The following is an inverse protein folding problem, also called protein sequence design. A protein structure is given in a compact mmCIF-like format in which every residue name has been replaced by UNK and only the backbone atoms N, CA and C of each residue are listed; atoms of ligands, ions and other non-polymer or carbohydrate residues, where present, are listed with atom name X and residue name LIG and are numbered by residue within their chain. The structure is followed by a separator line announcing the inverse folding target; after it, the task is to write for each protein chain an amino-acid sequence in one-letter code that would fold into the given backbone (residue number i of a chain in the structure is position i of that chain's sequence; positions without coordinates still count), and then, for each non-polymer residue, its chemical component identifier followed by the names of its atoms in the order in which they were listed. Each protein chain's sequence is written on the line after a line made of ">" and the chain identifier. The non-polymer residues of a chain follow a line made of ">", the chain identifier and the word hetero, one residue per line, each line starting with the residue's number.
data_IF_247186941147
#
_entry.id   IF_247186941147
#
_cell.length_a   1.000
_cell.length_b   1.000
_cell.length_c   1.000
_cell.angle_alpha   90.00
_cell.angle_beta   90.00
_cell.angle_gamma   90.00
#
_symmetry.space_group_name_H-M   'P 1'
#
loop_
_entity.id
_entity.type
_entity.pdbx_description
1 polymer ?
#
# COMPACT_ATOMS: atom_id res chain seq x y z
N UNK A 1 44.21 67.46 0.36
CA UNK A 1 45.55 65.99 0.72
C UNK A 1 45.01 64.93 -0.58
N UNK A 2 45.12 64.71 -1.44
CA UNK A 2 46.29 63.80 -1.78
C UNK A 2 45.58 62.15 -1.56
N UNK A 3 46.15 61.09 -1.94
CA UNK A 3 46.37 61.42 -3.43
C UNK A 3 46.19 59.77 -3.82
N UNK A 4 45.99 59.46 -5.18
CA UNK A 4 46.55 57.96 -6.11
C UNK A 4 45.87 56.93 -5.66
N UNK A 5 44.75 55.99 -6.55
CA UNK A 5 44.48 55.67 -7.72
C UNK A 5 45.29 55.05 -8.74
N UNK A 6 45.07 53.74 -8.85
CA UNK A 6 44.98 53.35 -10.64
C UNK A 6 46.08 52.48 -10.68
N UNK A 7 45.27 51.28 -11.46
CA UNK A 7 46.12 50.45 -13.05
C UNK A 7 46.28 48.69 -12.22
N UNK A 8 46.11 47.62 -12.70
CA UNK A 8 45.24 47.49 -14.49
C UNK A 8 44.73 46.00 -14.71
N UNK A 9 43.69 46.34 -15.44
CA UNK A 9 43.24 44.95 -15.65
C UNK A 9 43.94 45.00 -17.03
N UNK A 10 43.59 43.52 -17.78
CA UNK A 10 43.29 43.09 -19.45
C UNK A 10 43.93 41.44 -19.62
N UNK A 11 42.79 40.72 -19.66
CA UNK A 11 42.51 40.21 -21.03
C UNK A 11 42.56 38.51 -21.37
N UNK A 12 42.77 37.51 -21.46
CA UNK A 12 41.92 36.56 -22.16
C UNK A 12 42.69 36.05 -23.55
N UNK A 13 42.88 35.04 -23.73
CA UNK A 13 42.05 34.19 -24.37
C UNK A 13 42.72 32.44 -25.03
N UNK A 14 41.57 31.72 -24.63
CA UNK A 14 41.90 30.36 -25.62
C UNK A 14 42.70 29.50 -24.89
N UNK A 15 42.13 28.29 -24.94
CA UNK A 15 42.18 26.84 -24.94
C UNK A 15 41.66 25.57 -24.79
N UNK A 16 40.46 25.68 -26.09
CA UNK A 16 39.49 24.45 -25.74
C UNK A 16 40.07 23.43 -25.87
N UNK A 17 39.20 22.59 -25.34
CA UNK A 17 39.00 20.96 -24.93
C UNK A 17 38.13 20.11 -25.07
N UNK A 18 37.25 20.20 -25.85
CA UNK A 18 35.33 19.49 -26.29
C UNK A 18 36.24 17.75 -26.09
N UNK A 19 35.02 17.44 -25.55
CA UNK A 19 34.84 15.83 -26.38
C UNK A 19 35.03 14.60 -25.15
N UNK A 20 34.16 14.12 -24.58
CA UNK A 20 33.65 12.34 -24.82
C UNK A 20 34.03 11.55 -24.00
N UNK A 21 32.73 11.06 -23.85
CA UNK A 21 32.73 9.60 -22.59
C UNK A 21 32.98 8.39 -23.51
N UNK A 22 33.70 7.59 -22.53
CA UNK A 22 34.05 6.28 -23.78
C UNK A 22 32.49 5.22 -23.42
N UNK A 23 32.30 5.22 -24.98
CA UNK A 23 32.29 3.93 -25.22
C UNK A 23 32.25 2.56 -24.87
N UNK A 24 31.14 1.46 -24.33
CA UNK A 24 31.73 0.08 -24.64
C UNK A 24 32.22 -0.26 -25.57
N UNK A 25 32.94 -1.40 -25.37
CA UNK A 25 33.42 -2.48 -26.79
C UNK A 25 32.77 -3.95 -26.45
N UNK A 26 31.29 -3.80 -27.45
CA UNK A 26 31.20 -5.03 -28.11
C UNK A 26 32.67 -5.49 -28.82
N UNK A 27 32.64 -6.91 -28.56
CA UNK A 27 33.12 -7.51 -29.32
C UNK A 27 34.25 -8.06 -30.66
N UNK A 28 35.37 -9.12 -30.12
CA UNK A 28 36.15 -9.75 -31.01
C UNK A 28 36.13 -11.22 -30.56
N UNK A 29 35.50 -11.99 -31.48
CA UNK A 29 35.28 -13.59 -31.71
C UNK A 29 36.14 -14.29 -31.99
N UNK A 30 36.57 -15.37 -31.45
CA UNK A 30 37.23 -16.43 -31.24
C UNK A 30 37.96 -17.06 -30.42
N UNK A 31 37.01 -17.87 -29.98
CA UNK A 31 38.34 -19.38 -28.97
C UNK A 31 37.34 -20.80 -29.03
N UNK A 32 37.53 -21.55 -29.97
CA UNK A 32 37.61 -22.69 -29.66
C UNK A 32 36.76 -23.53 -28.55
N UNK A 33 35.93 -24.48 -29.15
CA UNK A 33 35.27 -25.66 -28.09
C UNK A 33 36.68 -26.61 -27.68
N UNK A 34 36.73 -26.45 -26.52
CA UNK A 34 37.21 -27.69 -25.70
C UNK A 34 36.31 -28.74 -25.31
N UNK A 35 35.21 -29.52 -25.57
CA UNK A 35 34.95 -31.03 -24.79
C UNK A 35 35.73 -31.47 -23.44
N UNK A 36 35.13 -31.28 -22.05
CA UNK A 36 36.03 -32.06 -21.40
C UNK A 36 34.72 -32.41 -20.27
N UNK A 37 34.68 -33.17 -20.44
CA UNK A 37 33.73 -33.93 -19.36
C UNK A 37 33.66 -33.77 -17.70
N UNK A 38 32.42 -33.27 -17.24
CA UNK A 38 32.25 -33.23 -15.58
C UNK A 38 31.10 -34.00 -15.70
N UNK A 39 31.51 -34.99 -14.70
CA UNK A 39 30.06 -35.85 -13.69
C UNK A 39 28.91 -34.52 -14.15
N UNK A 40 27.28 -34.73 -13.78
CA UNK A 40 26.40 -33.93 -13.48
C UNK A 40 26.52 -34.27 -11.84
N UNK A 41 26.18 -32.95 -11.10
CA UNK A 41 26.14 -32.88 -9.69
C UNK A 41 24.37 -33.58 -9.82
N UNK A 42 24.05 -34.23 -8.89
CA UNK A 42 22.41 -34.37 -8.89
C UNK A 42 21.53 -33.21 -9.19
N UNK A 43 20.52 -32.85 -9.96
CA UNK A 43 19.38 -31.90 -10.33
C UNK A 43 19.08 -31.35 -9.01
N UNK A 44 18.73 -30.04 -8.44
CA UNK A 44 18.50 -30.04 -7.56
C UNK A 44 16.95 -29.67 -7.43
N UNK A 45 16.50 -30.98 -6.04
CA UNK A 45 15.02 -31.16 -6.15
C UNK A 45 14.52 -29.51 -6.23
N UNK A 46 13.41 -30.07 -7.20
CA UNK A 46 12.60 -28.51 -6.87
C UNK A 46 11.94 -28.60 -5.61
N UNK A 47 12.49 -27.67 -5.20
CA UNK A 47 11.41 -27.21 -4.12
C UNK A 47 10.34 -26.72 -4.26
N UNK A 48 9.27 -27.50 -4.55
CA UNK A 48 7.70 -26.79 -4.42
C UNK A 48 7.92 -25.29 -3.52
N UNK A 49 7.83 -24.37 -4.01
CA UNK A 49 7.70 -23.21 -3.50
C UNK A 49 5.74 -23.59 -3.12
N UNK A 50 6.13 -23.23 -2.12
CA UNK A 50 4.58 -23.31 -1.69
C UNK A 50 3.96 -22.17 -2.07
N UNK A 51 2.65 -22.17 -2.95
CA UNK A 51 2.24 -20.96 -3.86
C UNK A 51 1.94 -20.22 -2.72
N UNK A 52 2.70 -18.77 -2.95
CA UNK A 52 2.35 -17.59 -2.45
C UNK A 52 1.18 -16.96 -1.91
N UNK A 53 0.62 -16.51 -0.85
CA UNK A 53 -0.75 -16.58 -0.25
C UNK A 53 -1.55 -15.79 -1.24
N UNK A 54 -2.86 -16.10 -1.33
CA UNK A 54 -3.59 -15.18 -1.91
C UNK A 54 -3.36 -13.54 -1.95
N UNK A 55 -3.55 -12.22 -2.63
CA UNK A 55 -3.52 -11.34 -2.71
C UNK A 55 -4.66 -10.49 -1.97
N UNK A 56 -3.96 -10.20 -0.82
CA UNK A 56 -5.55 -9.59 -0.42
C UNK A 56 -5.64 -8.22 -0.52
N UNK A 57 -5.95 -7.67 -1.75
CA UNK A 57 -5.93 -6.04 -1.99
C UNK A 57 -6.57 -4.73 -1.37
N UNK A 58 -7.63 -5.23 -0.52
CA UNK A 58 -8.53 -4.71 0.18
C UNK A 58 -9.68 -5.47 1.44
N UNK A 59 -10.64 -4.80 1.74
CA UNK A 59 -11.28 -5.35 2.32
C UNK A 59 -11.93 -5.97 1.15
N UNK A 60 -13.61 -7.25 2.16
CA UNK A 60 -14.14 -7.88 1.31
C UNK A 60 -15.67 -7.89 1.72
N UNK A 61 -16.94 -7.62 1.19
CA UNK A 61 -18.19 -7.95 1.43
C UNK A 61 -18.43 -9.52 1.97
N UNK A 62 -18.92 -9.63 2.88
CA UNK A 62 -19.50 -10.59 3.80
C UNK A 62 -20.80 -11.07 2.99
N UNK A 63 -21.06 -11.95 2.32
CA UNK A 63 -22.26 -11.89 1.33
C UNK A 63 -23.10 -11.09 1.10
N UNK A 64 -24.06 -10.98 -0.11
CA UNK A 64 -24.88 -9.96 -0.86
C UNK A 64 -24.76 -8.89 0.41
N UNK A 65 -24.39 -7.76 -0.11
CA UNK A 65 -24.71 -6.43 0.76
C UNK A 65 -25.60 -5.50 0.28
N UNK A 66 -26.07 -4.40 0.58
CA UNK A 66 -26.64 -3.03 0.24
C UNK A 66 -25.34 -2.22 0.92
N UNK A 67 -25.42 -1.23 -0.71
CA UNK A 67 -24.49 0.25 -0.47
C UNK A 67 -25.50 1.46 -0.27
N UNK A 68 -25.59 2.27 0.71
CA UNK A 68 -26.19 3.31 1.17
C UNK A 68 -25.81 4.71 0.55
N UNK A 69 -26.63 5.57 0.18
CA UNK A 69 -25.69 6.92 0.01
C UNK A 69 -24.98 7.60 1.21
N UNK A 70 -25.63 7.13 2.84
CA UNK A 70 -25.31 8.07 3.88
C UNK A 70 -25.88 6.60 4.78
N UNK A 71 -25.24 6.84 6.07
CA UNK A 71 -25.73 5.70 7.15
C UNK A 71 -26.96 6.12 7.59
N UNK A 72 -27.52 4.68 7.17
CA UNK A 72 -29.28 4.74 6.83
C UNK A 72 -30.11 5.22 6.27
N UNK A 73 -29.04 5.71 5.34
CA UNK A 73 -29.46 6.64 3.97
C UNK A 73 -30.41 5.52 2.84
N UNK A 74 -30.67 6.44 2.11
CA UNK A 74 -31.08 5.35 0.42
C UNK A 74 -30.09 4.40 -0.19
N UNK A 75 -30.92 3.05 -0.59
CA UNK A 75 -30.16 2.21 -0.85
C UNK A 75 -29.58 2.79 -2.49
N UNK A 76 -28.39 2.36 -2.88
CA UNK A 76 -27.82 2.88 -4.12
C UNK A 76 -27.44 1.87 -4.80
N UNK A 77 -26.80 0.86 -4.77
CA UNK A 77 -26.72 -0.42 -4.99
C UNK A 77 -26.75 -1.70 -4.10
N UNK A 78 -26.12 -2.86 -4.73
CA UNK A 78 -26.54 -4.04 -4.59
C UNK A 78 -24.75 -4.64 -4.85
N UNK A 79 -24.01 -5.32 -3.93
CA UNK A 79 -23.02 -5.90 -3.98
C UNK A 79 -22.99 -7.32 -4.16
N UNK A 80 -22.07 -7.96 -4.73
CA UNK A 80 -22.19 -9.30 -4.82
C UNK A 80 -21.25 -10.11 -2.89
N UNK A 81 -20.97 -10.95 -2.91
CA UNK A 81 -20.16 -11.94 -1.90
C UNK A 81 -19.01 -11.89 -2.17
N UNK A 82 -17.89 -11.27 -1.88
CA UNK A 82 -16.29 -10.72 -1.86
C UNK A 82 -16.24 -9.54 -3.02
N UNK A 83 -17.17 -8.95 -3.22
CA UNK A 83 -16.66 -7.77 -3.80
C UNK A 83 -15.79 -7.01 -3.14
N UNK A 84 -14.54 -5.99 -3.80
CA UNK A 84 -13.80 -4.87 -3.33
C UNK A 84 -14.29 -4.10 -2.77
N UNK A 85 -13.51 -3.99 -1.70
CA UNK A 85 -14.38 -2.60 -0.54
C UNK A 85 -12.94 -2.28 -0.57
N UNK A 86 -12.98 -0.46 -0.77
CA UNK A 86 -11.65 0.17 -0.23
C UNK A 86 -12.35 0.87 0.74
N UNK A 87 -11.98 0.67 2.24
CA UNK A 87 -12.76 1.27 3.38
C UNK A 87 -12.30 2.43 3.88
N UNK A 88 -13.43 3.66 4.44
CA UNK A 88 -12.47 4.55 5.01
C UNK A 88 -12.35 3.94 6.68
N UNK A 89 -12.32 5.04 7.65
CA UNK A 89 -12.28 4.13 8.89
C UNK A 89 -13.53 4.14 9.82
N UNK A 90 -13.77 3.24 10.01
CA UNK A 90 -15.16 3.03 10.73
C UNK A 90 -15.64 3.80 11.94
N UNK A 91 -16.58 4.44 11.75
CA UNK A 91 -17.51 5.12 12.99
C UNK A 91 -18.64 4.98 13.01
N UNK A 92 -18.79 4.98 14.41
CA UNK A 92 -20.24 4.39 15.11
C UNK A 92 -21.13 2.88 14.41
N UNK A 93 -20.26 1.86 14.06
CA UNK A 93 -20.52 0.78 13.27
C UNK A 93 -20.88 0.74 11.88
N UNK A 94 -19.96 2.05 11.25
CA UNK A 94 -20.31 2.28 9.86
C UNK A 94 -19.20 1.99 9.30
N UNK A 95 -18.80 1.83 8.18
CA UNK A 95 -17.55 2.51 7.49
C UNK A 95 -18.00 3.05 6.22
N UNK A 96 -17.72 4.34 6.06
CA UNK A 96 -17.62 4.94 3.87
C UNK A 96 -17.11 3.78 3.27
N UNK A 97 -17.52 3.71 1.85
CA UNK A 97 -16.78 2.87 1.25
C UNK A 97 -16.48 3.45 -0.32
N UNK A 98 -15.86 3.34 -1.09
CA UNK A 98 -15.27 3.01 -2.57
C UNK A 98 -15.61 1.99 -3.12
N UNK A 99 -16.40 1.82 -3.92
CA UNK A 99 -16.48 0.44 -5.19
C UNK A 99 -16.33 1.10 -6.14
N UNK A 100 -15.42 -0.06 -7.16
CA UNK A 100 -14.86 0.54 -8.39
C UNK A 100 -15.64 0.14 -9.62
N UNK A 101 -16.31 0.71 -10.51
CA UNK A 101 -17.00 -0.54 -11.44
C UNK A 101 -16.68 0.11 -12.77
N UNK A 102 -16.60 -0.90 -13.69
CA UNK A 102 -16.09 -0.23 -15.34
C UNK A 102 -17.05 0.27 -15.82
N UNK A 103 -16.74 1.44 -16.30
CA UNK A 103 -17.60 2.18 -17.16
C UNK A 103 -17.61 2.41 -18.40
N UNK A 104 -18.54 2.14 -19.40
CA UNK A 104 -18.41 2.94 -21.28
C UNK A 104 -18.50 3.72 -21.33
N UNK A 105 -18.19 4.14 -22.84
CA UNK A 105 -18.09 5.57 -23.50
C UNK A 105 -19.96 6.54 -23.43
N UNK A 106 -20.34 5.72 -23.03
CA UNK A 106 -21.96 6.37 -22.73
C UNK A 106 -22.12 7.00 -21.54
N UNK A 107 -21.81 5.97 -20.83
CA UNK A 107 -21.91 6.01 -19.39
C UNK A 107 -20.72 7.30 -18.85
N UNK A 108 -19.79 7.52 -19.34
CA UNK A 108 -18.22 8.53 -19.28
C UNK A 108 -19.18 10.06 -20.15
N UNK A 109 -19.76 10.01 -20.71
CA UNK A 109 -20.24 10.92 -21.50
C UNK A 109 -22.10 11.34 -20.36
N UNK A 110 -22.43 10.28 -20.37
CA UNK A 110 -23.40 11.03 -19.44
C UNK A 110 -23.58 11.29 -17.93
N UNK A 111 -22.12 10.94 -17.15
CA UNK A 111 -22.39 10.66 -16.14
C UNK A 111 -22.81 10.14 -15.25
N UNK A 112 -23.53 9.26 -15.50
CA UNK A 112 -24.27 8.76 -14.67
C UNK A 112 -24.50 7.16 -14.93
N UNK A 113 -24.08 6.06 -13.38
CA UNK A 113 -25.30 4.77 -13.57
C UNK A 113 -25.91 5.19 -13.20
N UNK A 114 -26.60 4.08 -14.43
CA UNK A 114 -28.48 3.99 -14.30
C UNK A 114 -28.79 2.65 -13.09
N UNK A 115 -30.48 3.00 -13.00
CA UNK A 115 -30.81 1.78 -12.00
C UNK A 115 -30.92 0.72 -12.75
N UNK A 116 -30.34 -0.13 -12.46
CA UNK A 116 -30.83 -1.50 -12.42
C UNK A 116 -28.91 -2.27 -13.34
N UNK A 117 -28.25 -1.16 -13.73
CA UNK A 117 -26.93 -1.27 -13.89
C UNK A 117 -26.76 -2.09 -13.54
N UNK A 118 -25.51 -3.80 -14.34
CA UNK A 118 -24.50 -4.03 -13.65
C UNK A 118 -23.25 -3.36 -13.60
N UNK A 119 -22.80 -3.79 -12.23
CA UNK A 119 -21.43 -2.75 -12.15
C UNK A 119 -20.18 -4.25 -12.21
N UNK A 120 -19.13 -3.78 -12.72
CA UNK A 120 -18.11 -4.61 -12.96
C UNK A 120 -16.62 -4.29 -12.64
N UNK A 121 -16.07 -5.41 -12.36
CA UNK A 121 -14.82 -5.45 -11.84
C UNK A 121 -13.64 -6.32 -12.75
N UNK A 122 -12.76 -6.20 -13.54
CA UNK A 122 -12.02 -7.32 -14.04
C UNK A 122 -12.52 -8.00 -15.04
N UNK A 123 -13.95 -7.35 -15.48
CA UNK A 123 -14.72 -8.06 -16.38
C UNK A 123 -15.66 -8.64 -15.58
N UNK A 124 -15.70 -9.04 -14.06
CA UNK A 124 -16.60 -10.06 -13.31
C UNK A 124 -18.06 -8.85 -13.27
N UNK A 125 -19.19 -9.73 -12.60
CA UNK A 125 -20.05 -8.81 -12.18
C UNK A 125 -19.93 -8.65 -10.70
N UNK A 126 -19.56 -7.19 -10.19
CA UNK A 126 -19.66 -7.24 -8.62
C UNK A 126 -20.80 -6.54 -7.76
N UNK A 127 -21.78 -6.64 -8.58
CA UNK A 127 -23.29 -5.88 -8.50
C UNK A 127 -23.87 -5.53 -9.13
N UNK A 128 -25.00 -4.37 -8.85
CA UNK A 128 -25.81 -4.04 -9.51
C UNK A 128 -26.24 -2.57 -8.35
N UNK A 129 -26.68 -1.54 -10.08
CA UNK A 129 -27.94 -0.02 -9.23
C UNK A 129 -29.03 -0.65 -8.89
N UNK A 130 -29.18 0.09 -7.82
CA UNK A 130 -30.76 0.49 -6.83
C UNK A 130 -31.33 1.50 -7.69
N UNK A 131 -30.62 2.57 -7.66
CA UNK A 131 -30.87 3.73 -8.23
C UNK A 131 -29.51 4.55 -8.89
N UNK A 132 -30.37 6.00 -9.59
CA UNK A 132 -29.25 6.18 -10.76
C UNK A 132 -28.59 7.18 -10.02
N UNK A 133 -27.20 7.30 -9.90
CA UNK A 133 -26.07 8.02 -9.31
C UNK A 133 -25.28 8.75 -10.13
N UNK A 134 -25.26 9.82 -10.11
CA UNK A 134 -24.06 10.66 -11.25
C UNK A 134 -22.18 10.06 -10.26
N UNK A 135 -21.68 9.73 -11.74
CA UNK A 135 -20.26 9.84 -11.57
C UNK A 135 -19.60 10.99 -11.08
N UNK A 136 -19.24 10.93 -9.84
CA UNK A 136 -18.41 12.41 -9.36
C UNK A 136 -16.99 12.34 -9.31
N UNK A 137 -16.66 10.85 -10.00
CA UNK A 137 -15.08 10.57 -9.93
C UNK A 137 -14.83 9.08 -10.48
N UNK A 138 -13.77 9.35 -11.77
CA UNK A 138 -13.80 8.26 -12.43
C UNK A 138 -12.09 8.50 -13.12
N UNK A 139 -12.01 7.68 -13.40
CA UNK A 139 -10.04 7.52 -13.92
C UNK A 139 -9.48 6.84 -15.01
N UNK A 140 -8.90 6.80 -15.87
CA UNK A 140 -8.59 5.95 -16.94
C UNK A 140 -7.43 5.05 -16.50
N UNK A 141 -7.33 3.79 -16.84
CA UNK A 141 -6.19 2.52 -16.58
C UNK A 141 -5.10 2.74 -17.69
N UNK A 142 -4.30 1.98 -17.87
CA UNK A 142 -3.03 2.17 -18.84
C UNK A 142 -3.41 1.27 -20.01
N UNK A 143 -4.76 0.46 -19.94
CA UNK A 143 -4.95 0.35 -21.25
C UNK A 143 -6.30 0.85 -21.79
N UNK A 144 -6.68 1.71 -21.18
CA UNK A 144 -7.57 3.10 -22.03
C UNK A 144 -8.90 2.87 -21.17
N UNK A 145 -9.12 1.36 -20.53
CA UNK A 145 -10.49 1.37 -19.90
C UNK A 145 -10.55 2.32 -18.42
N UNK A 146 -12.05 2.43 -18.43
CA UNK A 146 -12.33 3.44 -17.43
C UNK A 146 -13.13 2.92 -16.30
N UNK A 147 -12.44 3.26 -14.94
CA UNK A 147 -13.06 2.79 -14.33
C UNK A 147 -14.00 4.43 -13.66
N UNK A 148 -15.05 4.25 -12.85
CA UNK A 148 -16.10 5.20 -12.20
C UNK A 148 -15.87 5.00 -10.84
N UNK A 149 -15.41 5.56 -9.74
CA UNK A 149 -15.83 5.27 -8.46
C UNK A 149 -17.18 5.81 -8.14
N UNK A 150 -17.29 4.65 -6.99
CA UNK A 150 -19.13 4.82 -6.44
C UNK A 150 -18.79 4.24 -4.78
N UNK A 151 -19.40 5.72 -3.99
CA UNK A 151 -18.85 6.33 -2.79
C UNK A 151 -20.19 5.82 -1.86
N UNK A 152 -20.20 5.12 -0.61
CA UNK A 152 -21.57 5.19 0.11
C UNK A 152 -21.30 4.32 1.30
N UNK A 153 -22.02 4.19 2.11
CA UNK A 153 -22.20 3.28 3.54
C UNK A 153 -22.61 2.02 3.65
N UNK A 154 -21.45 1.46 4.82
CA UNK A 154 -22.20 0.16 5.09
C UNK A 154 -22.07 -0.61 6.35
N UNK A 155 -22.90 -1.14 6.65
CA UNK A 155 -22.52 -1.54 8.51
C UNK A 155 -21.05 -2.18 8.61
N UNK A 156 -20.14 -2.14 9.32
CA UNK A 156 -19.02 -3.21 9.56
C UNK A 156 -19.33 -4.75 9.32
N UNK A 157 -20.19 -5.04 10.14
CA UNK A 157 -20.39 -6.04 10.62
C UNK A 157 -21.13 -7.02 8.86
N UNK A 158 -20.70 -6.18 7.64
CA UNK A 158 -20.95 -6.79 6.45
C UNK A 158 -19.92 -7.06 5.26
N UNK A 159 -18.68 -6.59 6.53
CA UNK A 159 -17.30 -7.03 6.03
C UNK A 159 -16.95 -8.43 6.38
N UNK A 160 -15.82 -8.84 5.41
CA UNK A 160 -15.49 -10.35 5.45
C UNK A 160 -14.29 -10.01 6.62
N UNK A 161 -14.44 -10.46 7.87
CA UNK A 161 -13.16 -10.11 9.11
C UNK A 161 -11.81 -10.40 8.72
N UNK A 162 -11.88 -11.85 7.90
CA UNK A 162 -10.59 -11.99 7.33
C UNK A 162 -9.97 -11.36 6.55
N UNK A 163 -10.17 -9.82 5.81
CA UNK A 163 -10.12 -9.34 4.87
C UNK A 163 -9.56 -8.11 5.77
N UNK A 164 -10.32 -7.73 6.84
CA UNK A 164 -9.61 -6.72 7.36
C UNK A 164 -7.81 -6.75 7.65
N UNK A 165 -7.25 -6.15 7.42
CA UNK A 165 -5.91 -6.16 7.87
C UNK A 165 -5.67 -6.29 9.22
N UNK A 166 -6.24 -5.57 10.07
CA UNK A 166 -5.73 -5.86 11.84
C UNK A 166 -6.02 -6.64 11.71
N UNK A 167 -7.40 -7.55 11.75
CA UNK A 167 -7.59 -8.73 12.03
C UNK A 167 -6.86 -9.85 11.71
N UNK A 168 -6.68 -9.43 10.42
CA UNK A 168 -5.39 -10.77 9.78
C UNK A 168 -4.27 -10.65 9.90
N UNK A 169 -3.65 -10.15 10.65
CA UNK A 169 -1.63 -9.66 11.62
C UNK A 169 -2.28 -10.20 12.69
N UNK A 170 -3.57 -9.89 13.21
CA UNK A 170 -3.45 -10.31 14.69
C UNK A 170 -3.62 -12.71 14.60
N UNK A 171 -4.32 -12.81 14.04
CA UNK A 171 -4.82 -13.99 13.59
C UNK A 171 -3.67 -14.75 12.85
N UNK A 172 -2.91 -13.87 12.01
CA UNK A 172 -1.59 -14.22 11.64
C UNK A 172 -0.45 -14.48 12.54
N UNK A 173 -0.44 -13.94 13.75
CA UNK A 173 0.40 -13.67 14.47
C UNK A 173 0.35 -15.00 16.16
N UNK A 174 -0.77 -14.78 15.84
CA UNK A 174 -1.40 -15.74 17.28
C UNK A 174 -1.00 -17.61 16.36
N UNK A 175 -1.57 -17.60 15.04
CA UNK A 175 -0.77 -18.86 14.29
C UNK A 175 0.76 -19.40 14.21
N UNK A 176 1.23 -17.83 14.49
CA UNK A 176 2.51 -17.98 13.36
C UNK A 176 3.63 -17.10 15.19
N UNK A 177 3.98 -17.31 15.91
CA UNK A 177 4.52 -16.81 17.04
C UNK A 177 6.07 -16.09 16.79
N UNK A 178 6.41 -16.36 15.92
CA UNK A 178 8.02 -16.41 14.92
C UNK A 178 7.73 -14.58 14.84
N UNK A 179 8.61 -13.96 15.23
CA UNK A 179 8.51 -12.61 14.83
C UNK A 179 10.00 -12.22 14.42
N UNK A 180 10.24 -13.22 13.70
CA UNK A 180 11.80 -12.67 12.87
C UNK A 180 10.70 -12.42 11.39
N UNK A 181 11.17 -11.19 10.79
CA UNK A 181 11.06 -10.86 9.34
C UNK A 181 10.91 -11.80 8.45
N UNK A 182 11.69 -13.13 7.87
CA UNK A 182 11.53 -14.15 7.28
C UNK A 182 10.04 -14.85 7.99
N UNK A 183 9.68 -14.89 8.83
CA UNK A 183 8.46 -15.17 9.35
C UNK A 183 7.24 -14.74 9.41
N UNK A 184 7.50 -13.24 8.97
CA UNK A 184 6.15 -12.44 8.61
C UNK A 184 6.22 -11.92 7.28
N UNK A 185 6.92 -12.19 6.35
CA UNK A 185 7.33 -12.21 5.23
C UNK A 185 6.30 -12.55 3.98
N UNK A 186 5.53 -13.82 4.76
CA UNK A 186 4.30 -14.31 4.03
C UNK A 186 2.95 -13.00 4.12
N UNK A 187 2.83 -12.84 5.53
CA UNK A 187 1.84 -11.88 5.65
C UNK A 187 2.20 -10.60 4.71
N UNK A 188 3.65 -10.14 4.85
CA UNK A 188 3.80 -8.98 4.15
C UNK A 188 3.66 -9.16 2.44
N UNK A 189 3.86 -10.21 2.10
CA UNK A 189 3.57 -10.46 0.36
C UNK A 189 2.24 -10.27 0.02
N UNK A 190 1.21 -10.46 1.44
CA UNK A 190 -0.10 -11.57 0.63
C UNK A 190 -0.86 -10.03 1.03
N UNK A 191 -0.71 -9.07 1.93
CA UNK A 191 -1.35 -7.42 1.85
C UNK A 191 -0.52 -6.44 1.43
N UNK A 192 0.89 -6.64 0.74
CA UNK A 192 1.89 -6.35 -0.35
C UNK A 192 1.80 -4.80 0.29
N UNK A 193 2.35 -5.28 1.50
CA UNK A 193 2.94 -3.91 2.56
C UNK A 193 4.74 -3.37 2.02
N UNK A 194 4.66 -2.22 1.60
CA UNK A 194 5.80 -1.75 0.83
C UNK A 194 6.83 -1.15 1.98
N UNK A 195 7.79 -1.02 1.82
CA UNK A 195 9.19 -0.57 2.75
C UNK A 195 9.13 0.79 2.76
N UNK A 196 9.27 1.26 3.64
CA UNK A 196 9.43 2.97 3.76
C UNK A 196 10.93 3.37 3.44
N UNK A 197 11.79 2.39 4.30
CA UNK A 197 13.27 2.83 3.95
C UNK A 197 13.68 4.27 4.31
N UNK A 198 12.94 5.10 5.35
CA UNK A 198 13.14 6.50 6.07
C UNK A 198 13.24 6.51 7.17
N UNK A 199 13.45 5.19 8.07
CA UNK A 199 13.39 5.39 9.59
C UNK A 199 14.59 4.43 10.10
N UNK A 200 15.69 4.56 9.63
CA UNK A 200 16.75 3.85 10.29
C UNK A 200 16.81 4.34 11.40
N UNK A 201 17.08 3.30 12.33
CA UNK A 201 17.70 1.71 12.46
C UNK A 201 16.64 0.75 12.13
N UNK A 202 15.30 1.01 12.03
CA UNK A 202 14.35 0.73 11.69
C UNK A 202 14.02 0.01 10.20
N UNK A 203 13.43 -0.77 10.19
CA UNK A 203 12.92 -1.27 9.00
C UNK A 203 11.23 -1.23 8.95
N UNK A 204 10.51 -0.86 8.11
CA UNK A 204 9.47 -0.79 8.36
C UNK A 204 8.48 -1.06 7.18
N UNK A 205 7.59 -1.77 7.46
CA UNK A 205 6.22 -2.04 6.26
C UNK A 205 5.09 -1.49 6.33
N UNK A 206 4.70 -0.82 5.10
CA UNK A 206 3.76 -0.29 5.46
C UNK A 206 2.11 -0.57 4.10
N UNK A 207 0.99 -0.08 4.78
CA UNK A 207 0.53 0.07 4.02
C UNK A 207 -0.45 1.65 4.41
N UNK A 208 -1.06 1.86 3.31
CA UNK A 208 -1.98 3.18 3.48
C UNK A 208 -3.45 3.03 4.20
N UNK A 209 -3.92 4.08 4.01
CA UNK A 209 -5.84 4.22 4.61
C UNK A 209 -6.48 4.01 3.19
N UNK A 210 -7.70 4.03 2.93
CA UNK A 210 -8.06 4.07 1.89
C UNK A 210 -8.37 5.31 1.49
N UNK A 211 -8.57 6.01 0.14
CA UNK A 211 -8.44 7.03 -0.53
C UNK A 211 -10.29 7.46 -0.51
N UNK A 212 -10.66 7.08 0.48
CA UNK A 212 -12.21 7.46 0.50
C UNK A 212 -12.43 8.98 1.10
N UNK A 213 -12.00 9.12 2.49
CA UNK A 213 -12.12 10.07 3.05
C UNK A 213 -10.62 11.29 2.45
N UNK A 214 -9.90 10.66 2.30
CA UNK A 214 -8.72 11.40 2.44
C UNK A 214 -7.98 11.14 0.82
N UNK A 215 -7.30 11.98 -0.20
CA UNK A 215 -6.89 11.68 -1.14
C UNK A 215 -5.46 11.52 -1.06
N UNK A 216 -4.79 12.06 -0.53
CA UNK A 216 -3.49 11.41 0.60
C UNK A 216 -3.59 11.26 1.41
N UNK A 217 -4.24 9.65 1.56
CA UNK A 217 -4.13 8.78 2.84
C UNK A 217 -3.04 8.68 4.02
N UNK A 218 -2.78 8.67 4.99
CA UNK A 218 -1.82 8.16 6.10
C UNK A 218 -1.77 7.46 6.14
N UNK A 219 -0.67 6.57 7.16
CA UNK A 219 -0.62 4.96 6.83
C UNK A 219 -2.48 4.32 7.36
N UNK A 220 -2.03 3.22 7.44
CA UNK A 220 -3.14 2.40 8.27
C UNK A 220 -2.60 1.30 8.64
N UNK A 221 -1.26 0.26 8.46
CA UNK A 221 -0.49 -0.38 9.36
C UNK A 221 1.27 0.01 9.04
N UNK A 222 2.40 0.02 9.98
CA UNK A 222 3.03 0.11 9.85
C UNK A 222 3.75 -1.60 10.56
N UNK A 223 4.40 -1.80 9.98
CA UNK A 223 5.35 -3.35 10.65
C UNK A 223 6.25 -2.59 11.18
N UNK A 224 6.91 -2.72 12.33
CA UNK A 224 8.15 -1.91 12.47
C UNK A 224 9.13 -3.35 13.64
N UNK A 225 10.48 -3.40 12.31
CA UNK A 225 11.26 -4.18 13.12
C UNK A 225 12.22 -3.55 13.28
N UNK A 226 12.85 -4.01 14.25
CA UNK A 226 14.49 -3.61 14.73
C UNK A 226 15.66 -4.76 14.57
N UNK A 227 16.60 -5.15 14.50
CA UNK A 227 17.38 -6.04 14.13
C UNK A 227 17.19 -7.76 13.49
N UNK A 228 15.87 -6.84 13.04
CA UNK A 228 14.95 -8.05 11.92
C UNK A 228 13.63 -8.81 13.02
N UNK A 229 13.75 -8.63 13.60
CA UNK A 229 12.92 -8.94 14.94
C UNK A 229 11.43 -7.42 15.10
N UNK A 230 10.13 -7.91 14.35
CA UNK A 230 9.27 -7.67 14.88
C UNK A 230 8.83 -6.85 16.43
N UNK A 231 9.26 -5.78 16.86
CA UNK A 231 9.71 -5.07 18.07
C UNK A 231 7.86 -4.27 18.24
N UNK A 232 7.13 -3.55 17.17
CA UNK A 232 5.66 -3.45 17.29
C UNK A 232 5.23 -2.99 15.89
N UNK A 233 3.86 -2.62 16.46
CA UNK A 233 2.89 -2.29 14.93
C UNK A 233 2.42 -0.87 15.09
N UNK A 234 2.51 -0.08 14.31
CA UNK A 234 1.34 1.30 14.04
C UNK A 234 0.15 1.08 13.73
N UNK A 235 -0.48 1.97 13.65
CA UNK A 235 -1.86 1.68 13.00
C UNK A 235 -2.98 2.58 13.35
N UNK A 236 -3.73 3.27 12.04
CA UNK A 236 -4.38 4.01 12.42
C UNK A 236 -5.81 3.79 13.09
N UNK A 237 -6.03 2.70 12.48
CA UNK A 237 -7.26 1.64 13.62
C UNK A 237 -6.66 0.85 14.75
N UNK A 238 -7.69 0.74 15.82
CA UNK A 238 -7.72 -0.64 16.58
C UNK A 238 -7.03 -1.65 16.30
N UNK A 239 -6.17 -2.47 16.97
CA UNK A 239 -5.53 -3.26 16.93
C UNK A 239 -5.18 -4.41 18.00
N UNK A 240 -5.46 -5.37 18.11
CA UNK A 240 -5.28 -5.92 19.37
C UNK A 240 -4.26 -7.80 19.16
N UNK A 241 -2.93 -6.90 19.62
CA UNK A 241 -1.95 -8.01 19.17
C UNK A 241 -1.57 -8.70 20.97
N UNK A 242 -1.08 -9.87 20.93
CA UNK A 242 -1.07 -10.32 21.96
C UNK A 242 0.04 -10.35 22.72
N UNK A 243 0.36 -10.05 23.75
CA UNK A 243 2.18 -9.67 24.21
C UNK A 243 2.42 -8.63 23.89
N UNK A 244 1.37 -7.51 23.47
CA UNK A 244 1.85 -5.89 23.01
C UNK A 244 1.04 -5.17 24.08
N UNK A 245 1.81 -3.82 24.32
CA UNK A 245 1.26 -2.83 25.15
C UNK A 245 0.97 -1.61 23.83
N UNK A 246 -0.66 -1.09 24.56
CA UNK A 246 -1.14 -0.09 23.30
C UNK A 246 -0.04 1.18 24.19
N UNK A 247 0.26 2.36 23.15
CA UNK A 247 0.88 3.35 23.40
C UNK A 247 -0.20 4.47 22.42
N UNK A 248 -1.23 5.36 22.89
CA UNK A 248 -1.27 6.59 22.16
C UNK A 248 0.21 7.31 21.22
N UNK A 249 -0.04 7.58 19.94
CA UNK A 249 0.83 8.28 19.50
C UNK A 249 0.26 9.93 18.55
N UNK A 250 0.95 10.54 17.68
CA UNK A 250 0.35 11.55 17.36
C UNK A 250 -0.83 11.32 16.30
N UNK A 251 -1.34 12.14 16.14
CA UNK A 251 -2.65 12.03 15.10
C UNK A 251 -3.44 10.83 15.05
N UNK A 252 -3.64 10.70 16.36
CA UNK A 252 -4.65 9.53 16.57
C UNK A 252 -3.56 8.42 16.24
N UNK A 253 -3.07 7.89 15.88
CA UNK A 253 -2.67 6.87 15.69
C UNK A 253 -2.62 6.04 17.17
N UNK A 254 -1.82 4.55 16.75
CA UNK A 254 -2.03 3.59 17.94
C UNK A 254 -1.01 2.82 18.03
N UNK A 255 0.05 2.83 18.83
CA UNK A 255 1.37 2.19 18.42
C UNK A 255 1.41 0.68 19.33
N UNK A 256 1.78 -0.46 19.05
CA UNK A 256 1.58 -1.62 20.10
C UNK A 256 2.72 -2.64 19.89
N UNK A 257 3.78 -2.01 20.63
CA UNK A 257 4.90 -2.80 20.99
C UNK A 257 4.93 -3.86 21.90
N UNK A 258 5.60 -5.12 21.63
CA UNK A 258 5.41 -6.32 22.56
C UNK A 258 5.95 -5.96 24.01
N UNK A 259 5.47 -6.58 24.76
CA UNK A 259 6.53 -6.19 25.83
C UNK A 259 7.98 -6.58 26.07
N UNK A 260 8.77 -7.51 25.42
CA UNK A 260 9.95 -7.73 25.32
C UNK A 260 10.94 -7.02 24.81
N UNK A 261 10.10 -5.66 23.56
CA UNK A 261 10.99 -5.01 23.39
C UNK A 261 11.50 -4.00 24.31
N UNK A 262 13.19 -3.97 24.30
CA UNK A 262 13.48 -2.89 25.16
C UNK A 262 12.72 -1.08 25.07
N UNK A 263 12.99 -0.62 25.67
CA UNK A 263 12.08 0.50 26.68
C UNK A 263 12.80 1.87 25.60
N UNK A 264 14.22 1.93 25.44
CA UNK A 264 14.78 2.74 24.67
C UNK A 264 14.88 2.57 23.55
N UNK A 265 14.64 1.86 22.80
CA UNK A 265 14.44 1.20 21.25
C UNK A 265 13.02 1.66 21.16
N UNK A 266 12.02 1.08 22.15
CA UNK A 266 10.48 1.39 21.34
C UNK A 266 10.28 3.19 22.00
N UNK A 267 10.70 4.20 22.61
CA UNK A 267 10.69 5.56 22.85
C UNK A 267 11.30 6.17 21.89
N UNK A 268 12.11 5.47 21.63
CA UNK A 268 12.95 6.50 20.29
C UNK A 268 12.34 5.98 18.78
N UNK A 269 11.47 4.98 18.29
CA UNK A 269 11.05 4.85 17.33
C UNK A 269 9.70 5.63 17.54
N UNK A 270 9.22 5.62 18.70
CA UNK A 270 7.67 6.80 19.10
C UNK A 270 8.22 8.26 18.49
N UNK A 271 8.88 8.59 19.17
CA UNK A 271 9.36 10.41 18.87
C UNK A 271 9.60 9.90 17.57
N UNK A 272 10.41 9.11 16.28
CA UNK A 272 10.87 9.25 15.67
C UNK A 272 9.57 9.47 14.40
N UNK A 273 8.24 8.58 14.85
CA UNK A 273 7.15 8.44 14.25
C UNK A 273 6.19 9.82 14.40
N UNK A 274 6.30 10.13 15.52
CA UNK A 274 5.57 11.24 15.78
C UNK A 274 6.35 12.50 15.25
N UNK A 275 7.89 12.83 15.54
CA UNK A 275 7.55 14.12 14.52
C UNK A 275 8.03 13.86 12.70
N UNK A 276 8.03 12.52 11.93
CA UNK A 276 7.79 12.52 10.94
C UNK A 276 6.25 12.88 10.62
N UNK A 277 5.03 12.31 11.13
CA UNK A 277 3.99 12.10 10.81
C UNK A 277 2.90 13.82 11.06
N UNK A 278 4.09 14.41 12.40
CA UNK A 278 3.85 15.79 12.25
C UNK A 278 4.49 16.63 11.15
N UNK A 279 5.39 16.01 11.11
CA UNK A 279 5.50 17.17 9.30
C UNK A 279 5.44 16.68 8.07
N UNK A 280 4.62 16.04 8.01
CA UNK A 280 3.72 15.37 6.89
C UNK A 280 2.53 16.67 6.90
N UNK A 281 2.33 17.36 6.00
CA UNK A 281 1.16 18.43 6.34
C UNK A 281 0.36 17.49 5.87
#
# INVERSE_FOLDING_TARGET
>A
MQKYTYLLAALLLAGCAENRAPKQPEEQDSIQQVENGRKEAPSPEKRISKPLPEKILGERADGSITLQDTVDGKEIAVLNDNALLLTGVPVNGWAAVMVETEVNAVQEKSEQLEKGQTLLKDKKTVGRMLADVTIENSYTLHDGGKIAVLYGYIPVSKIKNGSVIETALSQYLAAHPGRMLPDIQPFIRQFQLEPTHMNGPYQEYMNYESGVEDPSPGYRIVLVFYKNKLTGVVSSRGLQLKGARHYALDREYHGYFYDDTDAAIRQAYIKMFNEFINAAD
#
